data_IF_097417888066
#
_entry.id   IF_097417888066
#
_cell.length_a   1.000
_cell.length_b   1.000
_cell.length_c   1.000
_cell.angle_alpha   90.00
_cell.angle_beta   90.00
_cell.angle_gamma   90.00
#
_symmetry.space_group_name_H-M   'P 1'
#
loop_
_entity.id
_entity.type
_entity.pdbx_description
1 polymer ?
#
# COMPACT_ATOMS: atom_id res chain seq x y z
N UNK A 1 3.48 -24.30 -2.16
CA UNK A 1 3.88 -23.16 -1.82
C UNK A 1 5.31 -23.04 -2.47
N UNK A 2 6.04 -24.29 -2.15
CA UNK A 2 7.68 -24.65 -3.10
C UNK A 2 7.42 -23.22 -4.21
N UNK A 3 6.69 -23.24 -5.15
CA UNK A 3 6.46 -23.61 -6.63
C UNK A 3 5.80 -22.27 -7.04
N UNK A 4 5.28 -21.84 -6.45
CA UNK A 4 3.91 -20.75 -6.84
C UNK A 4 3.20 -20.20 -5.36
N UNK A 5 3.82 -19.67 -4.40
CA UNK A 5 3.08 -19.10 -3.19
C UNK A 5 2.92 -17.90 -3.43
N UNK A 6 1.33 -17.56 -3.60
CA UNK A 6 0.63 -16.49 -4.21
C UNK A 6 -0.41 -16.34 -2.72
N UNK A 7 0.46 -15.91 -1.41
CA UNK A 7 0.22 -15.87 -0.18
C UNK A 7 -1.22 -14.58 -0.15
N UNK A 8 -2.24 -14.74 0.13
CA UNK A 8 -3.14 -13.75 0.17
C UNK A 8 -3.93 -13.75 1.68
N UNK A 9 -4.16 -12.45 1.76
CA UNK A 9 -4.75 -12.46 3.36
C UNK A 9 -6.29 -11.67 3.23
N UNK A 10 -6.55 -11.17 2.57
CA UNK A 10 -7.83 -10.44 2.32
C UNK A 10 -7.53 -9.21 2.99
N UNK A 11 -8.44 -8.34 2.45
CA UNK A 11 -8.58 -6.59 3.18
C UNK A 11 -9.37 -7.03 4.57
N UNK A 12 -10.48 -8.14 4.46
CA UNK A 12 -11.15 -8.38 6.30
C UNK A 12 -10.54 -8.64 7.25
N UNK A 13 -9.23 -9.38 6.81
CA UNK A 13 -8.13 -9.69 7.70
C UNK A 13 -7.25 -9.10 8.23
N UNK A 14 -6.99 -8.12 7.19
CA UNK A 14 -6.02 -6.60 7.81
C UNK A 14 -6.32 -6.25 9.13
N UNK A 15 -6.78 -5.80 9.10
CA UNK A 15 -7.30 -5.21 10.68
C UNK A 15 -7.00 -5.54 11.72
N UNK A 16 -7.32 -7.19 11.86
CA UNK A 16 -6.70 -7.71 12.97
C UNK A 16 -5.40 -8.10 13.11
N UNK A 17 -5.04 -8.53 11.92
CA UNK A 17 -3.21 -8.32 11.48
C UNK A 17 -2.66 -7.17 12.38
N UNK A 18 -3.05 -6.24 12.04
CA UNK A 18 -2.73 -4.91 11.68
C UNK A 18 -2.62 -4.29 13.43
N UNK A 19 -3.78 -4.84 14.06
CA UNK A 19 -4.02 -4.95 15.81
C UNK A 19 -2.45 -5.54 16.47
N UNK A 20 -2.88 -7.15 15.97
CA UNK A 20 -2.14 -7.73 16.72
C UNK A 20 -0.69 -7.27 16.62
N UNK A 21 -0.02 -6.57 15.67
CA UNK A 21 1.18 -6.45 15.72
C UNK A 21 1.55 -5.19 16.10
N UNK A 22 0.62 -4.07 16.69
CA UNK A 22 0.86 -3.32 17.31
C UNK A 22 0.76 -3.58 18.42
N UNK A 23 -0.13 -4.93 19.07
CA UNK A 23 0.07 -5.48 20.92
C UNK A 23 0.93 -6.08 20.58
N UNK A 24 1.93 -6.54 19.86
CA UNK A 24 3.42 -7.24 19.47
C UNK A 24 4.45 -6.08 19.68
N UNK A 25 4.03 -4.75 18.95
CA UNK A 25 5.18 -4.08 19.19
C UNK A 25 5.05 -3.56 20.93
N UNK A 26 4.10 -3.52 21.18
CA UNK A 26 3.92 -2.76 22.25
C UNK A 26 4.31 -3.87 24.05
N UNK A 27 4.02 -5.08 23.79
CA UNK A 27 4.21 -6.37 24.23
C UNK A 27 5.69 -6.36 24.69
N UNK A 28 6.35 -5.47 23.35
CA UNK A 28 8.01 -5.73 23.64
C UNK A 28 8.94 -4.37 24.05
N UNK A 29 7.90 -3.44 24.80
CA UNK A 29 8.25 -2.31 25.58
C UNK A 29 8.29 -0.96 24.51
N UNK A 30 8.00 -1.16 23.04
CA UNK A 30 7.79 -0.11 21.75
C UNK A 30 6.42 0.88 21.96
N UNK A 31 6.38 1.77 21.76
CA UNK A 31 5.21 2.70 21.74
C UNK A 31 4.56 2.80 20.32
N UNK A 32 3.34 2.72 20.26
CA UNK A 32 2.26 3.11 19.27
C UNK A 32 1.75 4.71 19.43
N UNK A 33 1.81 5.58 19.04
CA UNK A 33 1.47 7.30 19.13
C UNK A 33 0.33 7.15 17.91
N UNK A 34 -1.64 6.94 18.12
CA UNK A 34 -1.38 7.76 17.71
C UNK A 34 -2.24 9.33 17.47
N UNK A 35 -2.57 9.41 16.42
CA UNK A 35 -2.59 11.02 16.20
C UNK A 35 -1.40 11.90 16.17
N UNK A 36 -0.55 11.70 16.06
CA UNK A 36 0.61 11.93 16.49
C UNK A 36 1.43 12.04 14.76
N UNK A 37 1.64 13.55 14.45
CA UNK A 37 1.99 13.40 13.49
C UNK A 37 3.30 14.45 13.39
N UNK A 38 4.10 13.90 12.10
CA UNK A 38 5.39 14.43 12.15
C UNK A 38 5.98 15.91 11.24
N UNK A 39 6.03 16.90 12.17
CA UNK A 39 6.21 17.81 12.11
C UNK A 39 7.76 18.14 11.11
N UNK A 40 8.59 18.23 12.24
CA UNK A 40 9.93 18.50 11.78
C UNK A 40 11.00 17.67 11.89
N UNK A 41 11.84 17.36 11.65
CA UNK A 41 13.47 16.65 11.38
C UNK A 41 14.47 17.31 11.98
N UNK A 42 14.63 17.45 13.13
CA UNK A 42 15.70 18.28 14.10
C UNK A 42 16.99 17.59 13.93
N UNK A 43 17.96 18.62 12.91
CA UNK A 43 19.19 17.75 13.13
C UNK A 43 20.51 18.43 14.01
N UNK A 44 21.66 18.27 13.89
CA UNK A 44 22.69 18.54 14.73
C UNK A 44 24.06 17.78 14.32
N UNK A 45 24.68 19.00 13.62
CA UNK A 45 26.49 18.49 13.60
C UNK A 45 26.14 17.29 11.97
N UNK A 46 24.99 17.42 10.87
CA UNK A 46 24.54 17.13 10.00
C UNK A 46 23.72 15.81 10.24
N UNK A 47 23.65 15.00 11.89
CA UNK A 47 22.80 14.34 11.86
C UNK A 47 21.45 14.34 12.43
N UNK A 48 20.81 13.50 12.34
CA UNK A 48 19.57 13.68 12.65
C UNK A 48 19.30 13.41 14.54
N UNK A 49 19.15 14.41 15.36
CA UNK A 49 18.66 14.27 16.52
C UNK A 49 17.29 14.10 17.60
N UNK A 50 16.38 13.74 16.62
CA UNK A 50 14.94 13.46 17.03
C UNK A 50 13.73 14.03 15.85
N UNK A 51 12.65 13.92 16.50
CA UNK A 51 11.16 14.21 15.95
C UNK A 51 10.51 15.09 16.37
N UNK A 52 10.15 15.83 15.91
CA UNK A 52 9.55 16.68 16.07
C UNK A 52 7.24 16.40 15.89
N UNK A 53 6.94 16.24 16.84
CA UNK A 53 5.66 16.05 16.57
C UNK A 53 4.91 16.96 16.89
N UNK A 54 3.36 16.58 16.54
CA UNK A 54 2.11 17.33 16.80
C UNK A 54 1.42 16.81 17.23
N UNK A 55 0.54 16.96 18.36
CA UNK A 55 -0.66 16.28 18.91
C UNK A 55 -1.60 16.97 18.08
N UNK A 56 -2.64 15.48 17.19
CA UNK A 56 -3.53 15.93 16.19
C UNK A 56 -5.38 16.19 17.03
N UNK A 57 -5.23 16.07 18.43
CA UNK A 57 -6.19 16.69 19.40
C UNK A 57 -5.81 17.89 20.19
N UNK A 58 -4.84 17.91 20.94
CA UNK A 58 -3.86 19.00 21.39
C UNK A 58 -4.10 20.45 20.99
N UNK A 59 -3.05 19.70 19.49
CA UNK A 59 -2.12 20.90 18.83
C UNK A 59 -1.11 20.85 18.92
N UNK A 60 -0.72 20.52 20.87
CA UNK A 60 0.94 20.18 21.40
C UNK A 60 1.97 19.73 20.12
N UNK A 61 3.25 20.64 20.46
CA UNK A 61 4.18 20.20 19.63
C UNK A 61 4.81 19.80 20.63
N UNK A 62 6.15 18.93 20.71
CA UNK A 62 7.00 18.23 21.26
C UNK A 62 8.13 17.70 20.04
N UNK A 63 9.52 17.47 20.87
CA UNK A 63 10.46 16.90 20.47
C UNK A 63 10.46 15.41 21.00
N UNK A 64 10.84 14.47 19.77
CA UNK A 64 11.18 12.84 20.72
C UNK A 64 12.89 12.68 20.43
N UNK A 65 13.48 12.70 21.52
CA UNK A 65 15.09 12.31 20.80
C UNK A 65 14.98 10.90 20.28
N UNK A 66 15.50 10.94 18.86
CA UNK A 66 16.15 9.84 17.91
C UNK A 66 17.47 9.77 17.64
N UNK A 67 18.36 8.76 17.49
CA UNK A 67 19.35 8.56 16.38
C UNK A 67 18.60 8.36 15.11
N UNK A 68 18.22 7.31 14.94
CA UNK A 68 17.45 6.69 13.75
C UNK A 68 15.81 7.17 13.90
N UNK A 69 16.07 7.26 12.22
CA UNK A 69 14.47 7.76 11.98
C UNK A 69 13.76 7.31 10.65
N UNK A 70 12.75 5.56 10.65
CA UNK A 70 12.51 5.47 9.66
C UNK A 70 11.04 5.91 9.14
N UNK A 71 11.16 6.89 8.08
CA UNK A 71 10.19 7.77 7.62
C UNK A 71 9.55 6.35 6.81
N UNK A 72 8.70 6.40 6.60
CA UNK A 72 7.43 4.67 6.01
C UNK A 72 5.88 5.63 5.77
N UNK A 73 5.65 6.76 5.70
CA UNK A 73 4.97 7.75 6.00
C UNK A 73 3.91 7.26 4.48
N UNK A 74 4.20 6.51 3.02
CA UNK A 74 3.40 6.07 2.14
C UNK A 74 3.53 7.40 1.13
N UNK A 75 3.26 6.93 0.02
CA UNK A 75 3.53 8.16 -1.51
C UNK A 75 2.53 9.38 -1.31
N UNK A 76 1.73 9.47 -0.63
CA UNK A 76 0.74 10.74 -0.37
C UNK A 76 0.89 11.81 0.49
N UNK A 77 1.80 11.43 1.48
CA UNK A 77 2.35 12.17 2.45
C UNK A 77 3.09 13.49 1.81
N UNK A 78 2.65 14.31 0.90
CA UNK A 78 3.64 15.22 0.43
C UNK A 78 3.72 16.42 1.39
N UNK A 79 3.34 16.80 2.59
CA UNK A 79 3.94 17.67 3.57
C UNK A 79 5.16 16.91 4.03
N UNK A 80 5.36 15.91 4.25
CA UNK A 80 6.39 15.17 5.23
C UNK A 80 7.62 15.36 3.96
N UNK A 81 7.16 14.74 2.95
CA UNK A 81 8.70 15.49 1.29
C UNK A 81 8.75 16.18 1.37
N UNK A 82 7.87 17.22 1.09
CA UNK A 82 8.65 18.70 1.09
C UNK A 82 9.58 18.83 2.51
N UNK A 83 8.75 18.97 3.69
CA UNK A 83 9.60 19.18 4.75
C UNK A 83 10.92 18.69 4.90
N UNK A 84 10.89 16.96 4.73
CA UNK A 84 12.42 16.41 4.24
C UNK A 84 13.61 17.23 3.31
N UNK A 85 12.84 17.34 2.14
CA UNK A 85 13.30 18.11 1.19
C UNK A 85 14.09 19.70 1.78
N UNK A 86 13.39 20.15 2.07
CA UNK A 86 13.72 21.49 2.54
C UNK A 86 15.00 21.26 3.76
N UNK A 87 15.41 20.18 4.31
CA UNK A 87 16.75 20.02 5.18
C UNK A 87 17.44 19.51 4.65
N UNK A 88 17.83 19.28 3.29
CA UNK A 88 18.72 19.08 2.55
C UNK A 88 19.08 17.45 1.91
N UNK A 89 18.05 17.16 2.41
CA UNK A 89 17.91 15.47 1.50
C UNK A 89 17.68 15.16 0.21
N UNK A 90 18.65 14.59 -0.33
CA UNK A 90 18.74 13.87 -1.76
C UNK A 90 17.53 13.52 -2.61
N UNK A 91 16.60 14.16 -3.41
CA UNK A 91 14.87 13.22 -3.71
C UNK A 91 15.49 12.86 -5.59
N UNK A 92 15.84 11.61 -5.58
CA UNK A 92 15.45 11.29 -7.04
C UNK A 92 14.05 11.16 -7.74
N UNK A 93 13.68 11.16 -9.12
CA UNK A 93 12.88 11.39 -9.35
C UNK A 93 12.89 9.35 -10.21
N UNK A 94 11.70 8.94 -9.81
CA UNK A 94 11.35 7.28 -10.20
C UNK A 94 10.17 7.55 -11.57
N UNK A 95 10.35 6.88 -12.20
CA UNK A 95 9.27 6.44 -13.09
C UNK A 95 8.11 5.84 -12.32
N UNK A 96 6.82 5.75 -12.87
CA UNK A 96 5.27 5.14 -12.31
C UNK A 96 4.49 4.51 -13.41
N UNK A 97 3.89 3.42 -12.97
CA UNK A 97 3.30 3.18 -14.07
C UNK A 97 1.70 3.60 -13.57
N UNK A 98 1.33 3.98 -14.84
CA UNK A 98 -0.55 5.17 -14.70
C UNK A 98 -1.59 4.02 -15.42
N UNK A 99 -2.65 3.92 -15.27
CA UNK A 99 -3.43 3.14 -15.99
C UNK A 99 -5.18 3.05 -15.48
N UNK A 100 -5.64 2.59 -15.72
CA UNK A 100 -7.17 2.33 -15.22
C UNK A 100 -7.66 1.18 -14.50
N UNK A 101 -8.32 0.48 -13.83
CA UNK A 101 -8.90 -0.64 -13.03
C UNK A 101 -10.06 -0.87 -14.03
N UNK A 102 -10.24 -2.62 -14.19
CA UNK A 102 -11.33 -2.38 -14.64
C UNK A 102 -11.94 -3.89 -13.91
N UNK A 103 -13.40 -4.11 -13.61
CA UNK A 103 -13.84 -5.11 -13.00
C UNK A 103 -14.78 -5.72 -14.26
N UNK A 104 -14.21 -7.29 -14.00
CA UNK A 104 -15.46 -8.06 -15.10
C UNK A 104 -15.64 -9.36 -13.82
N UNK A 105 -17.22 -10.06 -14.47
CA UNK A 105 -17.31 -11.28 -13.65
C UNK A 105 -16.22 -12.52 -13.84
N UNK A 106 -15.89 -12.85 -12.69
CA UNK A 106 -15.04 -14.02 -12.23
C UNK A 106 -15.25 -14.86 -13.10
N UNK A 107 -16.72 -15.23 -13.50
CA UNK A 107 -16.36 -16.71 -14.49
C UNK A 107 -16.34 -16.27 -16.20
N UNK A 108 -16.61 -14.69 -16.39
CA UNK A 108 -15.66 -14.48 -17.69
C UNK A 108 -14.12 -15.22 -17.61
N UNK A 109 -13.72 -14.52 -16.02
CA UNK A 109 -11.98 -14.92 -16.68
C UNK A 109 -11.68 -16.57 -16.61
N UNK A 110 -12.65 -17.18 -15.42
CA UNK A 110 -12.35 -18.95 -15.66
C UNK A 110 -13.10 -19.14 -16.31
N UNK A 111 -13.78 -19.26 -17.53
CA UNK A 111 -14.12 -19.36 -18.93
C UNK A 111 -12.90 -19.34 -19.80
N UNK A 112 -12.30 -17.94 -19.82
CA UNK A 112 -11.35 -17.97 -20.66
C UNK A 112 -10.22 -18.79 -20.46
N UNK A 113 -9.76 -19.17 -18.98
CA UNK A 113 -8.43 -19.86 -18.77
C UNK A 113 -8.60 -20.97 -18.85
N UNK A 114 -9.94 -21.35 -18.64
CA UNK A 114 -10.14 -22.89 -17.88
C UNK A 114 -11.13 -23.86 -18.96
N UNK A 115 -11.57 -22.85 -19.98
CA UNK A 115 -12.59 -23.37 -21.03
C UNK A 115 -13.86 -24.71 -20.28
N UNK A 116 -13.61 -25.46 -21.03
CA UNK A 116 -14.83 -26.62 -20.35
C UNK A 116 -14.37 -27.19 -18.86
N UNK A 117 -13.82 -26.91 -18.16
CA UNK A 117 -13.17 -27.36 -16.63
C UNK A 117 -13.95 -26.00 -16.08
N UNK A 118 -14.20 -24.66 -16.44
CA UNK A 118 -14.48 -24.05 -15.38
C UNK A 118 -15.88 -24.23 -14.30
N UNK A 119 -15.47 -24.30 -13.16
CA UNK A 119 -16.36 -23.90 -12.08
C UNK A 119 -15.78 -26.16 -11.45
N UNK A 120 -15.16 -26.90 -11.93
CA UNK A 120 -14.56 -27.69 -11.56
C UNK A 120 -14.22 -27.35 -10.04
N UNK A 121 -14.27 -28.30 -9.30
CA UNK A 121 -14.32 -27.84 -7.60
C UNK A 121 -13.03 -27.68 -6.89
N UNK A 122 -11.86 -28.56 -7.92
CA UNK A 122 -10.17 -28.65 -7.46
C UNK A 122 -9.65 -27.47 -8.71
N UNK A 123 -10.27 -26.24 -9.11
CA UNK A 123 -9.82 -25.80 -9.67
C UNK A 123 -9.93 -24.35 -8.73
N UNK A 124 -8.94 -23.53 -8.67
CA UNK A 124 -9.10 -22.02 -7.63
C UNK A 124 -9.58 -20.91 -8.85
N UNK A 125 -10.38 -19.91 -8.66
CA UNK A 125 -10.43 -18.57 -9.20
C UNK A 125 -9.12 -18.47 -10.22
N UNK A 126 -9.36 -18.15 -11.31
CA UNK A 126 -8.49 -18.00 -12.15
C UNK A 126 -8.46 -16.56 -11.98
N UNK A 127 -7.05 -16.42 -12.56
CA UNK A 127 -6.35 -15.18 -12.95
C UNK A 127 -5.82 -14.79 -14.01
N UNK A 128 -4.72 -13.22 -14.22
CA UNK A 128 -4.25 -13.80 -15.45
C UNK A 128 -3.19 -12.50 -15.32
N UNK A 129 -2.21 -12.50 -16.12
CA UNK A 129 -1.16 -11.42 -15.95
C UNK A 129 -0.84 -11.33 -17.35
N UNK A 130 -0.90 -9.96 -18.04
CA UNK A 130 -0.81 -9.29 -19.28
C UNK A 130 0.90 -8.54 -19.17
N UNK A 131 1.89 -8.57 -19.98
CA UNK A 131 2.44 -7.79 -20.38
C UNK A 131 2.58 -7.52 -22.18
N UNK A 132 3.08 -6.61 -22.59
CA UNK A 132 3.66 -5.75 -24.06
C UNK A 132 4.65 -5.32 -23.86
N UNK A 133 5.55 -5.16 -24.64
CA UNK A 133 6.29 -3.68 -25.15
C UNK A 133 5.96 -3.49 -26.69
N UNK A 134 6.04 -2.13 -26.30
CA UNK A 134 5.15 -1.32 -27.60
C UNK A 134 6.92 -1.29 -28.50
N UNK A 135 6.19 -1.13 -29.97
CA UNK A 135 7.87 -0.81 -30.69
C UNK A 135 8.37 0.56 -29.86
N UNK A 136 7.99 1.52 -29.57
CA UNK A 136 8.42 2.68 -29.13
C UNK A 136 9.15 2.30 -27.93
N UNK A 137 9.51 1.14 -27.17
CA UNK A 137 10.02 0.69 -26.02
C UNK A 137 9.33 1.17 -24.90
N UNK A 138 7.55 1.35 -24.84
CA UNK A 138 7.15 1.79 -23.84
C UNK A 138 6.55 0.18 -23.15
N UNK A 139 6.50 -0.61 -22.16
CA UNK A 139 5.44 -1.41 -21.82
C UNK A 139 4.52 -1.03 -20.96
N UNK A 140 3.31 -1.71 -21.34
CA UNK A 140 2.29 -1.52 -21.36
C UNK A 140 1.52 -3.25 -20.27
N UNK A 141 1.40 -3.32 -19.40
CA UNK A 141 1.40 -4.73 -17.88
C UNK A 141 0.01 -4.22 -17.30
N UNK A 142 -0.75 -5.83 -17.50
CA UNK A 142 -1.26 -5.42 -15.70
C UNK A 142 -0.65 -6.03 -14.76
N UNK A 143 -1.49 -5.16 -13.82
CA UNK A 143 -0.95 -5.29 -12.48
C UNK A 143 -1.47 -6.73 -11.99
N UNK A 144 -1.25 -7.64 -10.70
CA UNK A 144 -1.92 -8.42 -9.77
C UNK A 144 -3.80 -8.01 -10.51
N UNK A 145 -4.27 -9.63 -11.27
CA UNK A 145 -5.91 -9.52 -11.17
C UNK A 145 -5.97 -9.96 -9.85
N UNK A 146 -7.27 -9.82 -9.21
CA UNK A 146 -7.35 -10.24 -7.86
C UNK A 146 -8.79 -10.77 -7.95
N UNK A 147 -8.88 -11.86 -7.76
CA UNK A 147 -10.34 -12.63 -7.79
C UNK A 147 -11.32 -12.29 -7.02
N UNK A 148 -12.32 -12.30 -6.91
CA UNK A 148 -13.35 -11.57 -6.25
C UNK A 148 -13.03 -10.29 -5.35
N UNK A 149 -12.03 -9.47 -6.11
CA UNK A 149 -11.91 -8.44 -5.89
C UNK A 149 -12.69 -6.79 -6.47
N UNK A 150 -13.00 -6.10 -5.90
CA UNK A 150 -13.43 -4.88 -6.34
C UNK A 150 -12.92 -3.31 -6.00
N UNK A 151 -12.87 -2.58 -7.06
CA UNK A 151 -12.23 -1.14 -7.03
C UNK A 151 -12.78 -0.27 -6.03
N UNK A 152 -12.28 0.16 -4.92
CA UNK A 152 -12.67 1.03 -4.29
C UNK A 152 -11.68 2.23 -3.98
N UNK A 153 -12.29 3.48 -3.53
CA UNK A 153 -12.16 5.02 -3.62
C UNK A 153 -10.67 5.12 -3.05
N UNK A 154 -9.48 5.28 -3.39
CA UNK A 154 -8.34 5.56 -2.50
C UNK A 154 -7.89 6.68 -2.72
N UNK A 155 -8.65 7.73 -3.11
CA UNK A 155 -7.66 9.14 -3.21
C UNK A 155 -7.93 10.05 -1.82
N UNK A 156 -6.46 10.66 -1.61
CA UNK A 156 -5.65 11.35 -0.68
C UNK A 156 -6.02 12.98 -0.98
N UNK A 157 -6.42 13.43 -1.89
CA UNK A 157 -6.66 14.82 -1.77
C UNK A 157 -7.88 15.04 -2.32
N UNK A 158 -8.36 16.21 -2.27
CA UNK A 158 -10.14 16.95 -2.40
C UNK A 158 -10.26 17.33 -4.05
N UNK A 159 -11.00 16.80 -4.53
CA UNK A 159 -10.94 17.03 -6.14
C UNK A 159 -10.18 15.86 -7.42
N UNK A 160 -9.15 14.92 -6.20
CA UNK A 160 -8.54 13.88 -6.95
C UNK A 160 -9.20 12.92 -7.02
N UNK A 161 -8.76 12.05 -8.42
CA UNK A 161 -9.53 10.87 -8.25
C UNK A 161 -8.26 9.39 -8.33
N UNK A 162 -8.46 8.90 -7.46
CA UNK A 162 -7.83 7.46 -7.34
C UNK A 162 -8.11 6.47 -6.83
N UNK A 163 -7.96 5.15 -7.53
CA UNK A 163 -8.68 3.49 -7.20
C UNK A 163 -7.59 3.27 -6.69
N UNK A 164 -8.13 1.74 -5.90
CA UNK A 164 -7.19 0.73 -5.51
C UNK A 164 -8.07 -0.14 -5.97
N UNK A 165 -7.82 -1.61 -5.95
CA UNK A 165 -8.44 -2.79 -5.50
C UNK A 165 -8.55 -3.96 -4.01
N UNK A 166 -9.60 -4.25 -3.90
CA UNK A 166 -9.82 -4.71 -2.74
C UNK A 166 -10.03 -6.13 -3.01
N UNK A 167 -9.86 -6.99 -2.14
CA UNK A 167 -10.33 -8.42 -2.10
C UNK A 167 -10.40 -9.45 -0.84
N UNK A 168 -11.60 -10.19 -0.51
CA UNK A 168 -11.78 -10.57 0.81
C UNK A 168 -10.88 -11.98 0.67
N UNK A 169 -10.67 -12.51 1.90
CA UNK A 169 -9.67 -13.49 2.05
C UNK A 169 -10.12 -14.65 1.20
N UNK A 170 -11.98 -14.64 1.19
CA UNK A 170 -12.29 -16.11 0.66
C UNK A 170 -12.57 -15.37 -0.73
N UNK A 171 -12.19 -14.22 -1.18
CA UNK A 171 -12.27 -14.19 -3.05
C UNK A 171 -13.56 -14.51 -3.32
N UNK A 172 -14.51 -14.15 -2.32
CA UNK A 172 -16.00 -14.33 -2.96
C UNK A 172 -16.87 -13.18 -3.76
N UNK A 173 -16.20 -12.33 -3.81
CA UNK A 173 -16.85 -10.82 -4.65
C UNK A 173 -17.06 -11.05 -6.25
N UNK A 174 -18.34 -10.68 -6.11
CA UNK A 174 -19.14 -10.80 -7.63
C UNK A 174 -17.70 -10.53 -8.80
#
# INVERSE_FOLDING_TARGET
ILWKAKPHIGTDLLPDIVANLRFRIESLGGEVRFRARMTKLPMRDGAVCGVGVRDGRTGEECTIPARDVIVACGHSARDTFRMIHGRGFVFERKPFAMGVRIEHPQKLVDSIQYGSAAGHPALDAADYKLAVHLPSGRGVYTFCMCPGGQVVCAASEEGGVCVNGMSRFARDGA
#
